data_IF_095210306166
#
_entry.id   IF_095210306166
#
_cell.length_a   1.000
_cell.length_b   1.000
_cell.length_c   1.000
_cell.angle_alpha   90.00
_cell.angle_beta   90.00
_cell.angle_gamma   90.00
#
_symmetry.space_group_name_H-M   'P 1'
#
loop_
_entity.id
_entity.type
_entity.pdbx_description
1 polymer ?
#
# COMPACT_ATOMS: atom_id res chain seq x y z
N UNK A 1 13.59 -28.75 -25.12
CA UNK A 1 13.38 -28.30 -23.81
C UNK A 1 14.89 -27.77 -23.05
N UNK A 2 15.06 -26.48 -23.21
CA UNK A 2 16.83 -26.33 -23.04
C UNK A 2 16.45 -26.45 -20.91
N UNK A 3 17.36 -26.94 -21.07
CA UNK A 3 17.56 -26.97 -19.27
C UNK A 3 18.60 -25.85 -18.43
N UNK A 4 18.03 -24.97 -18.05
CA UNK A 4 18.76 -23.63 -17.55
C UNK A 4 19.69 -24.36 -16.61
N UNK A 5 21.16 -23.57 -17.03
CA UNK A 5 22.13 -24.16 -16.37
C UNK A 5 22.19 -23.67 -14.32
N UNK A 6 22.71 -24.84 -13.66
CA UNK A 6 22.08 -24.42 -12.26
C UNK A 6 22.68 -23.59 -11.77
N UNK A 7 23.96 -22.93 -12.14
CA UNK A 7 24.32 -21.89 -11.68
C UNK A 7 23.41 -19.98 -12.02
N UNK A 8 22.59 -20.15 -13.13
CA UNK A 8 22.09 -19.21 -13.22
C UNK A 8 20.64 -19.79 -13.00
N UNK A 9 19.83 -20.48 -12.12
CA UNK A 9 19.02 -21.02 -10.98
C UNK A 9 19.36 -20.36 -10.25
N UNK A 10 20.36 -20.42 -9.57
CA UNK A 10 20.66 -20.34 -8.00
C UNK A 10 21.30 -18.53 -8.38
N UNK A 11 21.70 -17.58 -9.07
CA UNK A 11 21.40 -16.61 -9.68
C UNK A 11 20.26 -16.00 -9.17
N UNK A 12 18.69 -16.19 -10.11
CA UNK A 12 17.90 -16.50 -10.33
C UNK A 12 17.40 -16.50 -9.07
N UNK A 13 17.39 -17.08 -8.02
CA UNK A 13 16.73 -17.63 -6.81
C UNK A 13 17.38 -16.52 -5.64
N UNK A 14 18.74 -15.91 -5.90
CA UNK A 14 19.12 -15.65 -5.46
C UNK A 14 18.53 -13.62 -5.56
N UNK A 15 18.11 -12.99 -6.60
CA UNK A 15 18.10 -12.30 -7.34
C UNK A 15 16.25 -12.07 -6.71
N UNK A 16 15.80 -13.03 -6.81
CA UNK A 16 14.34 -13.01 -6.15
C UNK A 16 14.44 -12.54 -4.98
N UNK A 17 15.27 -13.45 -4.04
CA UNK A 17 15.16 -13.08 -2.68
C UNK A 17 15.61 -11.86 -2.12
N UNK A 18 17.11 -11.28 -3.25
CA UNK A 18 17.18 -9.75 -2.89
C UNK A 18 16.55 -9.16 -3.21
N UNK A 19 15.61 -9.18 -3.87
CA UNK A 19 14.20 -8.32 -4.36
C UNK A 19 12.65 -8.92 -4.14
N UNK A 20 12.38 -9.66 -3.08
CA UNK A 20 11.55 -10.57 -2.71
C UNK A 20 10.44 -8.79 -2.88
N UNK A 21 9.23 -9.32 -3.24
CA UNK A 21 7.70 -8.47 -3.50
C UNK A 21 7.82 -7.35 -2.23
N UNK A 22 8.31 -7.63 -1.40
CA UNK A 22 9.31 -6.71 -0.33
C UNK A 22 9.32 -5.64 -0.06
N UNK A 23 10.56 -5.61 -1.47
CA UNK A 23 10.88 -4.35 -1.66
C UNK A 23 10.29 -3.32 -2.57
N UNK A 24 9.54 -3.51 -3.36
CA UNK A 24 8.62 -2.65 -4.47
C UNK A 24 7.20 -2.25 -2.73
N UNK A 25 6.81 -2.72 -2.16
CA UNK A 25 5.58 -2.35 -1.32
C UNK A 25 6.07 -1.74 0.13
N UNK A 26 7.25 -2.17 0.43
CA UNK A 26 8.13 -1.65 1.20
C UNK A 26 8.70 0.08 0.58
N UNK A 27 9.20 0.41 -0.39
CA UNK A 27 9.45 1.34 -1.23
C UNK A 27 8.23 2.46 -1.37
N UNK A 28 7.13 1.75 -1.63
CA UNK A 28 5.59 2.75 -1.12
C UNK A 28 5.08 3.07 -0.24
N UNK A 29 5.08 2.28 0.80
CA UNK A 29 5.20 2.43 2.02
C UNK A 29 5.72 3.76 2.63
N UNK A 30 7.29 3.90 2.80
CA UNK A 30 8.34 4.57 2.86
C UNK A 30 8.10 5.90 2.20
N UNK A 31 7.43 5.96 0.88
CA UNK A 31 7.14 7.04 0.19
C UNK A 31 5.74 7.51 0.73
N UNK A 32 4.48 6.89 1.15
CA UNK A 32 3.34 7.01 1.78
C UNK A 32 3.84 8.14 3.07
N UNK A 33 5.06 7.11 3.49
CA UNK A 33 4.97 7.96 5.43
C UNK A 33 5.65 9.24 4.84
N UNK A 34 6.54 9.75 4.07
CA UNK A 34 6.69 10.54 3.07
C UNK A 34 6.05 11.96 2.81
N UNK A 35 5.08 11.63 2.19
CA UNK A 35 3.95 12.22 1.56
C UNK A 35 3.04 12.56 2.86
N UNK A 36 2.97 11.65 3.92
CA UNK A 36 1.99 12.45 5.33
C UNK A 36 2.85 13.61 6.24
N UNK A 37 3.94 12.92 5.87
CA UNK A 37 5.05 14.77 6.66
C UNK A 37 4.57 15.68 6.16
N UNK A 38 4.76 15.74 4.62
CA UNK A 38 4.80 16.93 3.96
C UNK A 38 3.10 17.32 3.86
N UNK A 39 2.16 16.70 3.68
CA UNK A 39 0.96 16.88 3.11
C UNK A 39 0.28 16.79 4.33
N UNK A 40 -0.20 16.55 5.63
CA UNK A 40 -0.53 16.11 6.55
C UNK A 40 0.23 17.26 7.99
N UNK A 41 1.49 16.63 7.89
CA UNK A 41 2.12 18.00 8.87
C UNK A 41 3.15 18.98 8.97
N UNK A 42 3.10 19.25 8.05
CA UNK A 42 4.43 20.44 7.76
C UNK A 42 2.69 21.27 7.04
N UNK A 43 2.19 21.16 5.48
CA UNK A 43 1.30 22.14 4.95
C UNK A 43 0.16 21.65 5.10
N UNK A 44 -0.67 20.82 5.97
CA UNK A 44 -1.99 20.77 7.08
C UNK A 44 -3.14 21.10 5.66
N UNK A 45 -2.69 20.43 4.64
CA UNK A 45 -3.34 20.24 3.23
C UNK A 45 -4.48 19.39 3.69
N UNK A 46 -4.11 18.24 3.87
CA UNK A 46 -5.44 16.86 4.21
C UNK A 46 -5.73 16.81 5.09
N UNK A 47 -6.71 16.42 5.89
CA UNK A 47 -6.78 16.02 7.23
C UNK A 47 -5.97 14.92 7.90
N UNK A 48 -5.76 14.64 8.87
CA UNK A 48 -4.92 13.93 9.60
C UNK A 48 -5.71 12.38 9.78
N UNK A 49 -7.37 12.24 9.27
CA UNK A 49 -8.30 11.43 9.32
C UNK A 49 -8.30 11.37 7.96
N UNK A 50 -8.39 10.13 7.05
CA UNK A 50 -8.85 9.95 5.92
C UNK A 50 -10.79 10.39 5.74
N UNK A 51 -10.73 11.31 5.05
CA UNK A 51 -11.92 12.00 4.42
C UNK A 51 -12.24 12.18 2.66
N UNK A 52 -13.28 11.10 2.61
CA UNK A 52 -13.63 10.76 1.21
C UNK A 52 -13.95 11.91 0.26
N UNK A 53 -14.02 12.91 0.66
CA UNK A 53 -13.95 14.27 -0.09
C UNK A 53 -12.81 14.68 -0.14
N UNK A 54 -11.95 14.47 0.53
CA UNK A 54 -10.48 15.37 0.52
C UNK A 54 -9.78 14.57 -0.80
N UNK A 55 -9.30 13.32 -0.78
CA UNK A 55 -8.58 12.61 -1.51
C UNK A 55 -9.27 11.63 -2.51
N UNK A 56 -8.51 11.59 -3.47
CA UNK A 56 -9.06 10.17 -4.84
C UNK A 56 -7.91 9.91 -5.31
N UNK A 57 -8.29 8.36 -4.79
CA UNK A 57 -6.60 7.05 -4.97
C UNK A 57 -7.63 6.77 -6.70
N UNK A 58 -7.12 6.91 -7.73
CA UNK A 58 -7.19 5.96 -8.84
C UNK A 58 -6.17 5.13 -9.81
N UNK A 59 -5.95 4.42 -9.67
CA UNK A 59 -5.15 3.21 -9.97
C UNK A 59 -5.68 2.36 -11.63
N UNK A 60 -4.92 1.84 -12.42
CA UNK A 60 -4.86 1.21 -13.66
C UNK A 60 -5.32 -0.52 -12.63
N UNK A 61 -6.20 -1.05 -13.93
CA UNK A 61 -6.37 -2.35 -13.25
C UNK A 61 -5.10 -3.24 -13.30
N UNK A 62 -4.15 -3.74 -13.21
CA UNK A 62 -3.28 -3.90 -13.13
C UNK A 62 -2.89 -4.35 -11.57
N UNK A 63 -2.74 -5.97 -11.28
CA UNK A 63 -2.11 -6.26 -9.52
C UNK A 63 -0.90 -5.65 -8.94
N UNK A 64 -0.47 -5.57 -10.37
CA UNK A 64 1.17 -4.77 -9.19
C UNK A 64 0.39 -3.19 -8.79
N UNK A 65 -0.34 -2.57 -9.83
CA UNK A 65 -0.70 -0.98 -9.34
C UNK A 65 -1.32 -0.66 -7.92
N UNK A 66 -2.26 -1.88 -8.31
CA UNK A 66 -3.64 -2.11 -7.26
C UNK A 66 -2.57 -2.51 -5.69
N UNK A 67 -1.32 -2.87 -5.58
CA UNK A 67 -1.06 -3.47 -4.22
C UNK A 67 0.16 -2.21 -3.93
N UNK A 68 0.87 -1.44 -5.16
CA UNK A 68 1.48 -0.12 -5.04
C UNK A 68 0.31 0.54 -4.38
N UNK A 69 -0.92 1.45 -4.87
CA UNK A 69 -1.28 2.47 -4.06
C UNK A 69 -2.18 1.79 -2.74
N UNK A 70 -1.98 0.95 -2.51
CA UNK A 70 -2.81 -0.03 -0.93
C UNK A 70 -1.56 0.22 -0.32
N UNK A 71 0.00 -0.09 -0.90
CA UNK A 71 1.25 0.03 0.00
C UNK A 71 1.48 1.71 0.36
N UNK A 72 1.17 2.61 -0.33
CA UNK A 72 1.31 4.09 -0.53
C UNK A 72 0.29 4.46 0.66
N UNK A 73 -1.05 4.44 0.29
CA UNK A 73 -1.88 4.71 1.47
C UNK A 73 -1.78 3.79 2.48
N UNK A 74 -1.31 2.69 2.87
CA UNK A 74 -0.94 2.43 4.09
C UNK A 74 -0.22 3.54 5.23
N UNK A 75 1.41 3.61 4.35
CA UNK A 75 2.17 4.85 4.86
C UNK A 75 1.51 6.10 5.01
N UNK A 76 0.85 6.57 4.02
CA UNK A 76 0.11 7.63 4.39
C UNK A 76 -0.54 7.84 5.46
N UNK A 77 -1.57 7.32 5.62
CA UNK A 77 -2.97 6.97 6.61
C UNK A 77 -2.54 5.74 7.93
N UNK A 78 -1.98 6.03 8.77
CA UNK A 78 -1.58 4.62 9.56
C UNK A 78 -2.43 5.24 11.26
N UNK A 79 -3.32 5.89 11.26
CA UNK A 79 -3.53 6.36 12.51
C UNK A 79 -5.62 6.20 12.85
N UNK A 80 -5.41 4.64 12.13
CA UNK A 80 -6.76 4.68 12.72
C UNK A 80 -7.84 4.46 13.93
N UNK A 81 -8.16 4.86 14.26
CA UNK A 81 -9.35 4.87 15.99
C UNK A 81 -10.06 3.46 15.91
N UNK A 82 -10.06 2.65 16.95
CA UNK A 82 -10.67 1.82 17.09
C UNK A 82 -12.36 2.33 17.67
N UNK A 83 -13.10 1.62 16.98
CA UNK A 83 -14.37 1.75 17.58
C UNK A 83 -15.40 2.86 16.83
N UNK A 84 -14.74 3.50 15.94
CA UNK A 84 -14.94 4.40 14.90
C UNK A 84 -14.43 4.46 13.30
N UNK A 85 -13.58 3.86 12.78
CA UNK A 85 -12.99 3.72 11.64
C UNK A 85 -12.94 2.47 11.49
N UNK A 86 -12.79 1.11 12.17
CA UNK A 86 -13.07 -0.16 11.88
C UNK A 86 -13.93 -0.59 13.36
N UNK A 87 -14.86 -1.44 12.90
CA UNK A 87 -15.35 -2.22 14.24
C UNK A 87 -14.80 -2.47 15.72
N UNK A 88 -15.54 -1.98 16.90
CA UNK A 88 -14.97 -2.17 18.53
C UNK A 88 -14.44 -3.67 18.31
N UNK A 89 -13.95 -3.88 19.80
CA UNK A 89 -12.69 -4.48 20.06
C UNK A 89 -13.32 -5.90 20.06
N UNK A 90 -14.83 -6.33 19.93
CA UNK A 90 -15.39 -7.49 19.98
C UNK A 90 -15.40 -8.25 18.48
N UNK A 91 -15.14 -7.38 17.84
CA UNK A 91 -14.54 -7.33 15.90
C UNK A 91 -13.20 -7.32 15.55
N UNK A 92 -12.44 -6.79 16.67
CA UNK A 92 -10.97 -6.12 15.87
C UNK A 92 -10.46 -7.38 15.95
N UNK A 93 -10.29 -8.38 16.29
CA UNK A 93 -9.56 -10.11 16.18
C UNK A 93 -9.30 -10.24 14.48
N UNK A 94 -10.76 -9.92 13.55
CA UNK A 94 -10.55 -9.71 12.36
C UNK A 94 -10.30 -8.72 11.11
N UNK A 95 -9.50 -7.53 12.10
CA UNK A 95 -9.35 -6.52 11.35
C UNK A 95 -7.56 -6.05 12.01
N UNK A 96 -6.93 -6.14 10.69
CA UNK A 96 -5.23 -5.83 11.07
C UNK A 96 -5.35 -4.26 11.74
N UNK A 97 -4.96 -4.28 12.98
CA UNK A 97 -4.48 -2.88 13.96
C UNK A 97 -4.18 -1.76 13.19
N UNK A 98 -4.84 -1.10 13.27
CA UNK A 98 -4.74 0.46 13.23
C UNK A 98 -4.96 0.76 11.30
N UNK A 99 -5.36 -0.28 10.78
CA UNK A 99 -5.86 -0.24 9.34
C UNK A 99 -7.04 0.79 9.48
N UNK A 100 -6.91 1.79 8.88
CA UNK A 100 -8.72 2.12 8.08
C UNK A 100 -8.73 1.59 6.37
N UNK A 101 -9.74 1.61 6.89
CA UNK A 101 -10.44 1.04 5.04
C UNK A 101 -10.40 1.99 4.20
N UNK A 102 -9.38 1.94 2.70
CA UNK A 102 -9.28 3.16 2.18
C UNK A 102 -10.18 2.54 0.61
N UNK A 103 -11.33 3.35 0.00
CA UNK A 103 -11.56 3.40 -1.11
C UNK A 103 -10.76 3.71 -2.18
N UNK A 104 -10.29 2.62 -3.33
CA UNK A 104 -9.57 3.09 -4.16
C UNK A 104 -10.06 2.48 -5.57
N UNK A 105 -10.31 3.86 -6.53
CA UNK A 105 -10.98 3.69 -7.83
C UNK A 105 -10.31 2.63 -8.74
N UNK A 106 -10.49 1.30 -9.49
CA UNK A 106 -9.76 1.12 -10.35
C UNK A 106 -10.36 1.17 -11.63
N UNK A 107 -9.75 1.72 -12.61
CA UNK A 107 -10.01 1.99 -14.21
C UNK A 107 -9.51 1.30 -15.01
N UNK A 108 -10.22 0.69 -16.01
CA UNK A 108 -9.78 -0.35 -16.89
C UNK A 108 -9.69 0.51 -18.02
N UNK A 109 -8.64 0.53 -18.42
CA UNK A 109 -8.16 1.95 -19.92
C UNK A 109 -7.67 0.86 -20.73
N UNK A 110 -8.90 0.30 -21.70
CA UNK A 110 -9.23 -0.40 -23.25
C UNK A 110 -8.22 0.69 -23.57
N UNK A 111 -6.81 0.48 -24.58
CA UNK A 111 -6.05 1.10 -25.70
C UNK A 111 -6.31 0.57 -26.89
#
# INVERSE_FOLDING_TARGET
>A
METVHPRQRSEMIRIKKKHGPRKGMGQHVVLGSKLKARYIDELKFVSARYLNKEIYVRSTDMNRTLTSAISNMIGFYCSGVPGKDYPGKKEAHLWPHGSEGFSIHCFFVEL
#
